data_IF_522300819510
#
_entry.id   IF_522300819510
#
_cell.length_a   1.000
_cell.length_b   1.000
_cell.length_c   1.000
_cell.angle_alpha   90.00
_cell.angle_beta   90.00
_cell.angle_gamma   90.00
#
_symmetry.space_group_name_H-M   'P 1'
#
loop_
_entity.id
_entity.type
_entity.pdbx_description
1 polymer ?
#
# COMPACT_ATOMS: atom_id res chain seq x y z
N UNK A 1 -15.59 -30.00 -8.05
CA UNK A 1 -14.63 -28.81 -8.72
C UNK A 1 -14.77 -27.83 -7.53
N UNK A 2 -13.73 -27.40 -6.85
CA UNK A 2 -13.36 -26.92 -4.94
C UNK A 2 -13.39 -25.43 -5.45
N UNK A 3 -14.27 -25.07 -5.99
CA UNK A 3 -14.79 -23.39 -6.16
C UNK A 3 -15.16 -22.84 -4.83
N UNK A 4 -13.70 -21.43 -4.85
CA UNK A 4 -13.78 -21.16 -3.77
C UNK A 4 -15.44 -20.20 -3.42
N UNK A 5 -15.56 -19.94 -2.11
CA UNK A 5 -16.27 -19.97 -1.28
C UNK A 5 -17.35 -18.61 -1.97
N UNK A 6 -18.31 -18.91 -1.69
CA UNK A 6 -19.84 -17.30 -2.55
C UNK A 6 -18.93 -16.59 -2.39
N UNK A 7 -18.28 -15.85 -1.67
CA UNK A 7 -18.13 -14.20 -1.49
C UNK A 7 -16.07 -14.11 -1.94
N UNK A 8 -16.11 -15.47 -2.66
CA UNK A 8 -15.24 -15.01 -3.67
C UNK A 8 -14.94 -13.92 -4.72
N UNK A 9 -14.36 -12.68 -5.01
CA UNK A 9 -14.05 -12.00 -6.34
C UNK A 9 -13.65 -13.00 -6.75
N UNK A 10 -14.46 -13.24 -8.52
CA UNK A 10 -14.23 -13.54 -9.80
C UNK A 10 -13.35 -12.69 -10.94
N UNK A 11 -14.04 -11.59 -10.61
CA UNK A 11 -13.76 -10.43 -11.58
C UNK A 11 -11.93 -10.50 -11.36
N UNK A 12 -11.26 -10.25 -10.58
CA UNK A 12 -9.80 -10.36 -10.64
C UNK A 12 -9.07 -11.39 -10.07
N UNK A 13 -7.87 -12.23 -10.43
CA UNK A 13 -6.65 -13.29 -10.33
C UNK A 13 -6.28 -12.88 -8.64
N UNK A 14 -6.28 -13.87 -8.44
CA UNK A 14 -5.28 -13.49 -7.08
C UNK A 14 -3.89 -12.61 -7.22
N UNK A 15 -3.60 -12.92 -8.09
CA UNK A 15 -2.22 -11.52 -8.67
C UNK A 15 -2.64 -10.31 -8.58
N UNK A 16 -3.75 -10.28 -9.13
CA UNK A 16 -3.97 -9.11 -9.74
C UNK A 16 -4.55 -8.23 -8.06
N UNK A 17 -5.65 -8.91 -6.97
CA UNK A 17 -5.91 -8.47 -6.31
C UNK A 17 -4.81 -8.31 -5.12
N UNK A 18 -3.58 -8.71 -4.90
CA UNK A 18 -2.26 -8.80 -4.55
C UNK A 18 -1.98 -7.74 -4.70
N UNK A 19 -1.85 -7.50 -6.13
CA UNK A 19 -1.20 -5.98 -6.46
C UNK A 19 -2.07 -4.77 -6.25
N UNK A 20 -3.93 -4.72 -5.76
CA UNK A 20 -4.58 -3.63 -5.58
C UNK A 20 -4.20 -3.79 -3.49
N UNK A 21 -3.69 -4.75 -3.30
CA UNK A 21 -3.42 -4.53 -1.72
C UNK A 21 -2.34 -4.13 -1.63
N UNK A 22 -1.29 -4.30 -2.10
CA UNK A 22 0.34 -3.86 -2.25
C UNK A 22 -0.33 -1.87 -2.33
N UNK A 23 -0.58 -1.43 -3.29
CA UNK A 23 -0.84 -0.84 -3.63
C UNK A 23 -1.86 0.34 -2.45
N UNK A 24 -2.63 -0.05 -2.12
CA UNK A 24 -3.22 0.57 -0.63
C UNK A 24 -2.33 0.28 0.27
N UNK A 25 -2.01 -0.69 1.05
CA UNK A 25 -0.86 -1.14 2.03
C UNK A 25 0.20 0.17 1.61
N UNK A 26 0.97 0.23 0.69
CA UNK A 26 1.97 1.30 0.52
C UNK A 26 1.57 2.70 0.77
N UNK A 27 0.45 3.19 0.26
CA UNK A 27 0.12 4.29 0.29
C UNK A 27 -0.26 4.47 2.05
N UNK A 28 -1.11 4.19 2.43
CA UNK A 28 -1.58 3.93 3.76
C UNK A 28 -0.50 4.49 5.06
N UNK A 29 0.30 2.75 4.88
CA UNK A 29 1.61 3.45 5.76
C UNK A 29 2.74 4.33 6.11
N UNK A 30 2.73 4.90 4.23
CA UNK A 30 3.57 6.28 4.01
C UNK A 30 2.64 7.44 4.60
N UNK A 31 1.24 7.66 4.21
CA UNK A 31 0.58 8.81 5.19
C UNK A 31 0.28 8.29 6.47
N UNK A 32 0.08 7.19 6.97
CA UNK A 32 -0.47 7.23 7.96
C UNK A 32 1.39 7.53 9.25
N UNK A 33 2.55 6.92 8.75
CA UNK A 33 3.46 6.94 9.44
C UNK A 33 4.14 8.74 9.14
N UNK A 34 3.84 9.17 7.91
CA UNK A 34 4.49 10.69 7.79
C UNK A 34 3.27 11.77 8.20
N UNK A 35 2.43 11.68 8.10
CA UNK A 35 0.87 12.51 8.83
C UNK A 35 0.98 12.65 10.41
N UNK A 36 0.98 11.07 11.02
CA UNK A 36 1.27 10.87 12.24
C UNK A 36 2.51 11.63 12.72
N UNK A 37 3.28 10.95 12.93
CA UNK A 37 4.82 11.89 12.74
C UNK A 37 4.66 13.37 13.01
N UNK A 38 3.84 13.97 11.93
CA UNK A 38 3.41 15.29 12.10
C UNK A 38 2.58 15.95 13.30
N UNK A 39 1.67 15.57 13.08
CA UNK A 39 0.30 15.59 14.84
C UNK A 39 1.67 15.61 15.83
N UNK A 40 2.02 14.60 15.99
CA UNK A 40 2.63 14.34 17.07
C UNK A 40 3.92 15.82 17.52
N UNK A 41 4.83 15.88 16.69
CA UNK A 41 5.46 16.93 16.31
C UNK A 41 5.21 18.31 16.77
N UNK A 42 3.44 18.46 16.19
CA UNK A 42 3.07 19.33 16.18
C UNK A 42 2.58 19.91 17.80
N UNK A 43 1.99 18.68 18.37
CA UNK A 43 1.67 18.60 20.20
C UNK A 43 2.76 19.02 21.02
N UNK A 44 4.27 19.11 20.33
CA UNK A 44 5.48 19.45 20.64
C UNK A 44 6.05 18.15 21.64
N UNK A 45 5.76 17.28 21.50
CA UNK A 45 6.26 15.70 21.82
C UNK A 45 7.48 15.13 20.71
N UNK A 46 8.38 14.30 20.94
CA UNK A 46 9.68 14.16 20.66
C UNK A 46 9.04 13.22 18.84
N UNK A 47 9.06 14.54 18.07
CA UNK A 47 9.12 13.68 16.63
C UNK A 47 10.23 13.08 16.37
N UNK A 48 11.19 13.26 16.72
CA UNK A 48 12.46 12.22 16.15
C UNK A 48 12.51 11.29 16.60
N UNK A 49 12.31 11.17 17.78
CA UNK A 49 11.98 9.32 18.52
C UNK A 49 10.76 8.97 17.61
N UNK A 50 9.79 9.32 17.61
CA UNK A 50 8.76 8.75 16.88
C UNK A 50 8.81 8.47 15.25
N UNK A 51 9.86 8.93 14.45
CA UNK A 51 10.23 9.10 13.38
C UNK A 51 10.96 7.39 13.18
N UNK A 52 11.75 7.66 14.06
CA UNK A 52 13.19 6.46 14.17
C UNK A 52 11.96 5.46 14.25
N UNK A 53 10.77 5.25 15.52
CA UNK A 53 10.39 3.82 16.05
C UNK A 53 9.31 3.37 14.97
N UNK A 54 8.54 4.38 14.26
CA UNK A 54 7.79 4.16 13.08
C UNK A 54 8.51 3.63 11.88
N UNK A 55 10.12 3.77 11.85
CA UNK A 55 10.86 3.23 10.58
C UNK A 55 10.56 3.87 9.33
N UNK A 56 10.67 5.11 9.66
CA UNK A 56 10.21 5.99 8.30
C UNK A 56 10.44 5.86 7.25
N UNK A 57 12.34 5.57 7.06
CA UNK A 57 12.91 5.33 6.13
C UNK A 57 12.51 3.56 5.50
N UNK A 58 12.22 2.97 6.36
CA UNK A 58 12.00 1.37 5.72
C UNK A 58 10.13 1.87 4.88
N UNK A 59 9.91 2.48 5.72
CA UNK A 59 8.31 3.08 4.45
C UNK A 59 8.40 3.66 3.31
N UNK A 60 9.41 4.45 3.27
CA UNK A 60 9.97 5.03 1.72
C UNK A 60 10.02 3.86 1.08
N UNK A 61 11.22 2.91 1.66
CA UNK A 61 12.17 2.27 0.67
C UNK A 61 10.76 0.74 0.01
N UNK A 62 10.24 0.87 1.33
CA UNK A 62 8.71 -0.09 0.56
C UNK A 62 8.10 0.42 -0.32
N UNK A 63 8.71 1.57 -0.67
CA UNK A 63 7.18 1.98 -1.80
C UNK A 63 7.98 1.72 -3.29
N UNK A 64 9.15 0.95 -3.18
CA UNK A 64 10.23 0.39 -4.17
C UNK A 64 9.04 -0.78 -5.31
N UNK A 65 8.99 -0.69 -6.32
CA UNK A 65 7.91 -1.44 -7.16
C UNK A 65 6.52 -0.75 -7.09
N UNK A 66 6.05 0.17 -6.69
CA UNK A 66 4.66 1.29 -6.42
C UNK A 66 4.07 1.42 -7.66
N UNK A 67 4.83 1.69 -9.33
CA UNK A 67 4.05 2.05 -10.45
C UNK A 67 4.17 0.45 -10.55
N UNK A 68 5.01 -0.32 -10.67
CA UNK A 68 4.70 -1.54 -11.35
C UNK A 68 3.28 -2.38 -11.14
N UNK A 69 3.02 -2.23 -9.40
CA UNK A 69 1.83 -2.62 -9.18
C UNK A 69 0.84 -1.58 -9.59
N UNK A 70 0.81 -0.52 -9.80
CA UNK A 70 -0.09 0.56 -10.24
C UNK A 70 -0.21 0.02 -11.86
N UNK A 71 0.50 -0.26 -12.38
CA UNK A 71 0.04 -0.56 -14.30
C UNK A 71 -0.53 -1.93 -13.98
N UNK A 72 0.09 -3.08 -13.37
CA UNK A 72 -0.65 -4.30 -13.16
C UNK A 72 -1.79 -3.58 -12.37
N UNK A 73 -2.51 -3.33 -11.35
CA UNK A 73 -3.58 -2.77 -11.60
C UNK A 73 -4.16 -1.76 -12.69
N UNK A 74 -4.06 -1.10 -13.40
CA UNK A 74 -4.54 -0.27 -14.19
C UNK A 74 -4.75 -1.32 -16.17
N UNK A 75 -3.65 -2.75 -16.18
CA UNK A 75 -3.92 -3.83 -17.01
C UNK A 75 -5.19 -4.29 -16.57
N UNK A 76 -5.44 -4.88 -15.15
CA UNK A 76 -6.05 -5.57 -14.71
C UNK A 76 -7.86 -4.96 -14.49
N UNK A 77 -8.09 -3.35 -14.28
CA UNK A 77 -9.15 -2.58 -14.38
C UNK A 77 -9.44 -2.34 -15.87
N UNK A 78 -8.56 -1.76 -16.79
CA UNK A 78 -8.88 -1.42 -18.28
C UNK A 78 -8.55 -2.01 -19.53
N UNK A 79 -7.99 -3.55 -19.30
CA UNK A 79 -7.77 -4.58 -20.46
C UNK A 79 -6.56 -4.14 -21.09
N UNK A 80 -5.60 -3.33 -20.32
CA UNK A 80 -4.43 -3.06 -21.70
C UNK A 80 -3.57 -3.87 -21.81
N UNK A 81 -3.58 -4.04 -22.61
CA UNK A 81 -2.75 -5.25 -23.42
C UNK A 81 -1.28 -4.24 -23.97
N UNK A 82 -0.43 -3.84 -23.70
CA UNK A 82 0.72 -3.77 -24.33
C UNK A 82 0.70 -4.49 -25.48
#
# INVERSE_FOLDING_TARGET
EEGWGPKSETRFSPTELAAFSRVFARHVALRLGTEGAGLVAAAGVDGAGLTAALGLEALVGAQGGLLDDMDRVADAIYGRTD
#
